data_IF_936942578157
#
_entry.id   IF_936942578157
#
_cell.length_a   1.000
_cell.length_b   1.000
_cell.length_c   1.000
_cell.angle_alpha   90.00
_cell.angle_beta   90.00
_cell.angle_gamma   90.00
#
_symmetry.space_group_name_H-M   'P 1'
#
loop_
_entity.id
_entity.type
_entity.pdbx_description
1 polymer ?
#
# COMPACT_ATOMS: atom_id res chain seq x y z
N UNK A 1 0.08 -22.81 -5.66
CA UNK A 1 0.84 -23.09 -4.73
C UNK A 1 1.16 -24.55 -4.90
N UNK A 2 2.45 -24.92 -4.46
CA UNK A 2 3.04 -25.99 -4.25
C UNK A 2 2.61 -27.01 -3.80
N UNK A 3 2.86 -28.43 -4.21
CA UNK A 3 2.20 -29.31 -2.76
C UNK A 3 3.49 -29.43 -1.97
N UNK A 4 2.79 -29.29 -0.22
CA UNK A 4 3.92 -30.01 0.35
C UNK A 4 4.49 -31.26 0.48
N UNK A 5 5.56 -31.38 -0.02
CA UNK A 5 6.70 -32.99 0.35
C UNK A 5 7.12 -33.43 0.68
N UNK A 6 7.01 -32.77 2.54
CA UNK A 6 7.93 -32.77 3.24
C UNK A 6 7.49 -34.55 3.96
N UNK A 7 8.65 -35.29 3.73
CA UNK A 7 8.95 -36.73 4.41
C UNK A 7 8.40 -36.63 5.91
N UNK A 8 7.40 -35.88 6.30
CA UNK A 8 6.86 -36.88 8.01
C UNK A 8 6.56 -38.30 7.91
N UNK A 9 7.22 -38.82 9.29
CA UNK A 9 7.25 -40.13 9.13
C UNK A 9 5.80 -40.59 10.04
N UNK A 10 5.32 -42.05 9.86
CA UNK A 10 3.74 -41.72 10.11
C UNK A 10 3.36 -41.62 11.56
N UNK A 11 4.52 -41.68 12.86
CA UNK A 11 4.30 -41.25 13.86
C UNK A 11 3.96 -39.61 13.93
N UNK A 12 4.84 -38.87 13.50
CA UNK A 12 4.89 -37.44 13.27
C UNK A 12 3.69 -36.90 12.47
N UNK A 13 2.81 -38.26 11.34
CA UNK A 13 1.67 -37.49 10.93
C UNK A 13 0.60 -37.90 12.16
N UNK A 14 0.87 -38.92 13.00
CA UNK A 14 -0.50 -39.69 13.66
C UNK A 14 -0.42 -38.46 15.25
N UNK A 15 0.50 -37.61 15.49
CA UNK A 15 0.61 -36.85 16.34
C UNK A 15 0.31 -35.76 16.08
N UNK A 16 0.25 -35.08 15.14
CA UNK A 16 -0.08 -33.84 14.00
C UNK A 16 -1.32 -34.26 14.10
N UNK A 17 -1.96 -34.88 13.34
CA UNK A 17 -3.39 -35.40 13.40
C UNK A 17 -4.17 -35.24 14.90
N UNK A 18 -3.81 -35.69 16.37
CA UNK A 18 -4.16 -35.63 17.58
C UNK A 18 -3.83 -34.59 17.70
N UNK A 19 -3.00 -33.17 17.61
CA UNK A 19 -2.97 -31.87 17.81
C UNK A 19 -4.48 -31.49 17.07
N UNK A 20 -4.58 -31.15 15.68
CA UNK A 20 -5.61 -30.77 14.91
C UNK A 20 -6.76 -31.03 15.39
N UNK A 21 -7.18 -32.61 16.13
CA UNK A 21 -8.43 -32.77 16.65
C UNK A 21 -8.43 -32.17 17.72
N UNK A 22 -7.65 -32.02 18.82
CA UNK A 22 -7.57 -31.31 20.18
C UNK A 22 -7.91 -30.27 20.20
N UNK A 23 -7.12 -29.01 18.73
CA UNK A 23 -7.43 -27.79 18.35
C UNK A 23 -8.96 -27.01 18.23
N UNK A 24 -9.17 -28.10 17.15
CA UNK A 24 -10.84 -28.09 17.18
C UNK A 24 -11.66 -28.26 17.77
N UNK A 25 -11.46 -29.11 18.91
CA UNK A 25 -12.04 -28.96 20.01
C UNK A 25 -12.11 -27.72 20.95
N UNK A 26 -10.92 -27.61 20.85
CA UNK A 26 -10.63 -25.99 21.77
C UNK A 26 -11.46 -25.00 20.89
N UNK A 27 -11.55 -24.82 19.85
CA UNK A 27 -12.16 -23.89 18.88
C UNK A 27 -13.77 -24.17 19.19
N UNK A 28 -14.02 -25.35 19.23
CA UNK A 28 -15.41 -25.44 19.65
C UNK A 28 -15.85 -25.37 20.78
N UNK A 29 -15.26 -25.25 21.97
CA UNK A 29 -15.40 -24.68 23.13
C UNK A 29 -14.95 -23.37 23.51
N UNK A 30 -14.70 -22.58 22.05
CA UNK A 30 -14.60 -21.18 21.99
C UNK A 30 -13.55 -20.65 22.85
N UNK A 31 -12.15 -21.87 22.95
CA UNK A 31 -11.16 -21.53 23.93
C UNK A 31 -10.15 -21.19 23.39
N UNK A 32 -10.38 -19.77 22.59
CA UNK A 32 -8.90 -19.37 21.06
C UNK A 32 -7.53 -19.10 21.66
N UNK A 33 -7.28 -19.54 23.12
CA UNK A 33 -5.89 -19.45 23.83
C UNK A 33 -5.45 -21.12 23.86
N UNK A 34 -6.37 -21.84 23.87
CA UNK A 34 -5.54 -22.91 24.08
C UNK A 34 -5.83 -23.77 22.36
N UNK A 35 -6.49 -23.38 21.28
CA UNK A 35 -6.17 -23.58 20.09
C UNK A 35 -4.86 -23.06 18.99
N UNK A 36 -4.91 -21.67 20.15
CA UNK A 36 -3.57 -21.15 19.55
C UNK A 36 -2.39 -21.35 19.82
N UNK A 37 -2.33 -22.06 21.38
CA UNK A 37 -0.93 -22.37 21.92
C UNK A 37 -0.98 -23.87 21.07
N UNK A 38 -2.19 -24.38 20.81
CA UNK A 38 -1.69 -25.79 20.24
C UNK A 38 -1.46 -25.20 18.96
N UNK A 39 -1.81 -24.65 17.54
CA UNK A 39 -0.98 -24.17 17.14
C UNK A 39 0.29 -23.71 16.79
N UNK A 40 1.15 -23.24 17.78
CA UNK A 40 2.20 -22.85 17.60
C UNK A 40 2.92 -23.78 18.23
N UNK A 41 2.60 -24.73 19.07
CA UNK A 41 3.54 -25.99 19.28
C UNK A 41 3.30 -27.10 17.88
N UNK A 42 2.69 -27.12 17.45
CA UNK A 42 2.31 -27.61 16.07
C UNK A 42 3.43 -27.32 15.15
N UNK A 43 3.55 -25.86 14.74
CA UNK A 43 4.65 -24.74 14.17
C UNK A 43 6.35 -25.48 14.85
N UNK A 44 6.53 -24.91 16.18
CA UNK A 44 7.29 -25.18 16.94
C UNK A 44 8.26 -26.60 16.85
N UNK A 45 6.81 -27.75 17.08
CA UNK A 45 7.40 -29.01 17.05
C UNK A 45 7.59 -30.26 15.65
N UNK A 46 6.53 -29.24 14.49
CA UNK A 46 6.70 -30.07 13.55
C UNK A 46 7.06 -29.14 12.23
N UNK A 47 7.04 -28.14 12.54
CA UNK A 47 6.78 -27.54 11.35
C UNK A 47 5.97 -26.86 10.76
N UNK A 48 4.70 -27.33 11.54
CA UNK A 48 3.15 -27.28 10.63
C UNK A 48 2.65 -25.92 10.72
N UNK A 49 2.47 -25.91 9.92
CA UNK A 49 1.51 -24.49 9.67
C UNK A 49 -0.13 -24.73 8.91
N UNK A 50 -0.88 -24.30 9.68
CA UNK A 50 -1.92 -25.26 9.13
C UNK A 50 -3.00 -23.81 8.97
N UNK A 51 -3.88 -23.97 7.78
CA UNK A 51 -4.79 -22.99 7.06
C UNK A 51 -6.28 -23.61 7.36
N UNK A 52 -6.77 -22.90 8.39
CA UNK A 52 -8.71 -23.06 8.67
C UNK A 52 -9.19 -22.91 7.47
N UNK A 53 -9.16 -22.12 6.42
CA UNK A 53 -9.81 -22.11 5.41
C UNK A 53 -10.43 -22.58 4.62
N UNK A 54 -9.41 -23.11 3.81
CA UNK A 54 -8.71 -24.39 3.06
C UNK A 54 -8.61 -25.60 3.93
N UNK A 55 -9.06 -25.67 5.19
CA UNK A 55 -8.32 -27.02 5.56
C UNK A 55 -7.46 -27.79 5.28
N UNK A 56 -6.60 -27.23 5.16
CA UNK A 56 -5.36 -27.74 4.94
C UNK A 56 -4.13 -27.56 5.37
N UNK A 57 -3.12 -28.33 5.92
CA UNK A 57 -1.95 -27.75 6.77
C UNK A 57 -0.48 -28.42 5.86
N UNK A 58 0.59 -27.92 6.76
CA UNK A 58 1.76 -28.39 5.83
C UNK A 58 2.96 -28.85 6.93
N UNK A 59 4.32 -28.83 6.66
CA UNK A 59 4.96 -29.25 7.41
C UNK A 59 6.77 -28.77 6.83
N UNK A 60 6.29 -28.18 6.03
CA UNK A 60 7.69 -27.54 4.95
C UNK A 60 8.58 -26.27 5.87
N UNK A 61 7.95 -25.74 6.77
CA UNK A 61 7.96 -24.58 7.14
C UNK A 61 7.80 -23.36 6.35
N UNK A 62 6.68 -23.75 5.38
CA UNK A 62 6.21 -22.63 4.96
C UNK A 62 4.94 -21.98 4.77
N UNK A 63 4.71 -21.05 4.29
CA UNK A 63 3.44 -20.19 4.86
C UNK A 63 2.38 -20.15 3.94
N UNK A 64 1.17 -20.58 4.33
CA UNK A 64 -0.14 -20.40 3.37
C UNK A 64 0.11 -18.80 2.60
N UNK A 65 0.38 -18.34 3.03
CA UNK A 65 0.31 -16.29 2.41
C UNK A 65 0.95 -16.33 0.87
N UNK A 66 0.46 -16.00 0.05
CA UNK A 66 0.37 -16.15 -1.39
C UNK A 66 1.85 -15.44 -1.52
N UNK A 67 2.67 -15.76 -2.54
CA UNK A 67 3.97 -15.58 -2.55
C UNK A 67 3.87 -14.81 -3.93
N UNK A 68 3.95 -13.77 -4.54
CA UNK A 68 4.15 -13.27 -5.39
C UNK A 68 5.10 -13.87 -6.85
N UNK A 69 4.51 -14.61 -7.66
CA UNK A 69 5.22 -14.92 -8.67
C UNK A 69 5.37 -13.73 -10.09
N UNK A 70 6.70 -14.20 -10.37
CA UNK A 70 7.54 -13.25 -11.78
C UNK A 70 7.15 -13.34 -12.57
N UNK A 71 6.45 -13.05 -13.59
CA UNK A 71 5.57 -12.84 -14.93
C UNK A 71 6.43 -11.99 -15.56
N UNK A 72 6.89 -11.92 -17.46
CA UNK A 72 7.53 -11.54 -18.34
C UNK A 72 8.54 -11.49 -18.39
N UNK A 73 9.43 -11.09 -19.44
CA UNK A 73 10.67 -11.52 -20.24
C UNK A 73 11.57 -11.27 -19.53
N UNK A 74 11.74 -12.87 -19.00
CA UNK A 74 13.16 -12.70 -17.81
C UNK A 74 14.61 -12.77 -18.79
N UNK A 75 14.46 -12.88 -19.78
CA UNK A 75 15.53 -12.71 -20.71
C UNK A 75 16.38 -11.62 -20.88
N UNK A 76 15.67 -10.48 -21.04
CA UNK A 76 16.38 -9.62 -20.80
C UNK A 76 17.73 -9.21 -19.91
N UNK A 77 18.42 -8.55 -19.93
CA UNK A 77 19.84 -8.26 -18.76
C UNK A 77 19.15 -7.75 -17.78
N UNK A 78 18.69 -6.36 -18.16
CA UNK A 78 17.65 -5.48 -17.22
C UNK A 78 17.33 -6.29 -16.02
N UNK A 79 16.33 -6.91 -16.55
CA UNK A 79 15.47 -7.71 -15.74
C UNK A 79 16.14 -9.13 -15.08
N UNK A 80 17.11 -9.44 -15.51
CA UNK A 80 18.10 -10.35 -14.88
C UNK A 80 18.85 -9.88 -13.62
N UNK A 81 19.48 -8.32 -13.89
CA UNK A 81 20.06 -7.97 -12.48
C UNK A 81 18.76 -7.58 -11.64
N UNK A 82 17.58 -7.96 -11.97
CA UNK A 82 16.60 -7.30 -10.51
C UNK A 82 16.95 -8.45 -9.08
N UNK A 83 17.19 -8.08 -8.20
CA UNK A 83 17.25 -8.81 -7.28
C UNK A 83 15.82 -9.37 -6.65
N UNK A 84 15.56 -10.57 -6.61
CA UNK A 84 14.51 -11.54 -6.54
C UNK A 84 14.46 -11.79 -5.40
N UNK A 85 15.42 -11.74 -4.57
CA UNK A 85 15.45 -11.64 -3.36
C UNK A 85 14.98 -10.58 -2.50
N UNK A 86 15.53 -9.59 -2.87
CA UNK A 86 14.94 -8.29 -2.29
C UNK A 86 13.48 -7.91 -2.61
N UNK A 87 12.71 -8.22 -3.76
CA UNK A 87 11.45 -8.04 -4.31
C UNK A 87 10.76 -9.04 -3.47
N UNK A 88 10.93 -10.20 -3.56
CA UNK A 88 10.56 -11.20 -2.78
C UNK A 88 10.59 -10.79 -0.67
N UNK A 89 11.51 -10.32 -0.45
CA UNK A 89 11.42 -9.75 1.24
C UNK A 89 10.51 -8.73 0.93
N UNK A 90 10.51 -7.73 0.22
CA UNK A 90 9.40 -6.27 0.54
C UNK A 90 8.46 -6.86 0.08
N UNK A 91 7.97 -7.84 -0.70
CA UNK A 91 6.51 -8.21 -1.00
C UNK A 91 5.74 -8.61 0.20
N UNK A 92 6.61 -9.38 1.30
CA UNK A 92 6.23 -10.20 2.52
C UNK A 92 6.21 -8.99 3.15
N UNK A 93 6.85 -8.05 3.89
CA UNK A 93 7.09 -7.08 4.31
C UNK A 93 5.46 -6.25 4.00
N UNK A 94 5.03 -5.95 2.58
CA UNK A 94 3.96 -4.94 2.24
C UNK A 94 2.92 -5.86 2.44
N UNK A 95 2.65 -7.45 2.75
CA UNK A 95 1.63 -7.87 2.83
C UNK A 95 1.54 -8.14 4.38
N UNK A 96 2.38 -8.10 5.07
CA UNK A 96 2.78 -7.98 6.59
C UNK A 96 1.70 -6.50 7.40
N UNK A 97 2.84 -5.43 6.24
CA UNK A 97 1.55 -3.89 6.47
C UNK A 97 0.36 -4.12 6.49
N UNK A 98 -0.32 -4.69 5.25
CA UNK A 98 -1.57 -4.79 5.21
C UNK A 98 -2.22 -5.59 5.91
N UNK A 99 -1.71 -6.64 6.57
CA UNK A 99 -2.32 -7.32 7.23
C UNK A 99 -2.74 -6.61 8.43
N UNK A 100 -1.68 -5.81 9.26
CA UNK A 100 -1.60 -5.01 10.53
C UNK A 100 -2.32 -3.67 9.79
N UNK A 101 -3.10 -3.40 8.61
CA UNK A 101 -3.82 -2.10 8.55
C UNK A 101 -2.96 -1.02 8.64
N UNK A 102 -1.34 -1.10 8.26
CA UNK A 102 -0.72 -0.25 8.26
C UNK A 102 -0.51 -0.09 6.61
N UNK A 103 -1.36 0.63 5.90
CA UNK A 103 -1.43 1.23 4.12
C UNK A 103 -0.52 1.86 3.73
N UNK A 104 -0.21 2.86 4.59
CA UNK A 104 1.26 3.59 4.49
C UNK A 104 2.49 3.09 3.92
N UNK A 105 2.63 2.06 5.18
CA UNK A 105 3.54 1.09 5.07
C UNK A 105 3.51 0.34 3.76
N UNK A 106 2.53 -0.22 2.93
CA UNK A 106 2.42 -0.70 2.18
C UNK A 106 2.37 -0.09 0.87
N UNK A 107 2.38 1.27 1.19
CA UNK A 107 2.31 2.17 0.03
C UNK A 107 3.75 2.54 -0.28
N UNK A 108 4.34 2.78 0.58
CA UNK A 108 5.71 3.12 0.53
C UNK A 108 6.91 1.70 -0.05
N UNK A 109 6.85 0.83 0.29
CA UNK A 109 6.76 -0.30 -0.69
C UNK A 109 6.79 -0.55 -1.78
N UNK A 110 5.45 -0.28 -2.26
CA UNK A 110 5.17 -0.10 -3.53
C UNK A 110 6.32 0.79 -4.47
N UNK A 111 6.51 2.17 -3.95
CA UNK A 111 7.46 3.21 -4.76
C UNK A 111 8.70 2.44 -4.43
N UNK A 112 9.11 2.24 -3.51
CA UNK A 112 10.39 1.46 -3.24
C UNK A 112 11.02 0.14 -4.11
N UNK A 113 9.48 -0.45 -5.02
CA UNK A 113 9.80 -1.36 -5.42
C UNK A 113 9.90 -1.16 -7.07
N UNK A 114 8.71 -0.03 -6.97
CA UNK A 114 9.25 1.00 -8.33
C UNK A 114 10.44 1.60 -8.84
N UNK A 115 10.70 2.60 -7.86
CA UNK A 115 12.06 3.61 -7.81
C UNK A 115 13.15 3.07 -7.68
N UNK A 116 13.28 1.98 -6.65
CA UNK A 116 14.39 1.35 -6.86
C UNK A 116 14.84 0.17 -7.36
N UNK A 117 13.62 -1.14 -7.36
CA UNK A 117 13.92 -1.95 -7.95
C UNK A 117 13.40 -2.15 -9.52
N UNK A 118 12.22 -0.96 -10.14
CA UNK A 118 11.76 -1.27 -11.24
C UNK A 118 10.82 -2.53 -11.59
N UNK A 119 10.20 -2.42 -10.16
CA UNK A 119 9.08 -3.93 -10.68
C UNK A 119 7.58 -3.12 -9.89
N UNK A 120 6.42 -3.86 -10.44
CA UNK A 120 5.49 -3.41 -10.64
C UNK A 120 4.56 -4.46 -10.05
N UNK A 121 3.85 -4.68 -9.05
CA UNK A 121 2.92 -6.02 -8.97
C UNK A 121 1.80 -5.68 -9.30
N UNK A 122 0.52 -6.71 -9.31
CA UNK A 122 -0.44 -7.00 -9.33
C UNK A 122 -1.11 -7.82 -8.11
N UNK A 123 -1.70 -7.37 -7.84
CA UNK A 123 -2.21 -7.89 -5.86
C UNK A 123 -3.49 -9.28 -6.38
N UNK A 124 -4.23 -8.60 -7.42
CA UNK A 124 -5.17 -9.96 -8.19
C UNK A 124 -5.08 -11.01 -8.27
N UNK A 125 -3.51 -11.26 -8.92
CA UNK A 125 -3.04 -12.37 -9.45
C UNK A 125 -2.30 -12.96 -8.44
N UNK A 126 -1.36 -12.29 -7.81
CA UNK A 126 0.12 -12.26 -7.29
C UNK A 126 1.01 -12.64 -8.21
N UNK A 127 1.46 -11.74 -8.81
CA UNK A 127 2.16 -11.65 -9.96
C UNK A 127 2.56 -10.50 -9.94
N UNK A 128 4.08 -9.93 -10.21
CA UNK A 128 5.40 -9.22 -10.55
C UNK A 128 5.90 -9.11 -11.47
N UNK A 129 6.13 -8.03 -12.38
CA UNK A 129 7.14 -7.99 -13.34
C UNK A 129 7.91 -6.59 -13.11
N UNK A 130 9.02 -7.15 -14.18
CA UNK A 130 10.09 -5.96 -14.03
C UNK A 130 9.62 -4.85 -15.04
N UNK A 131 9.82 -3.81 -15.40
CA UNK A 131 9.08 -2.44 -15.98
C UNK A 131 10.49 -1.33 -16.17
N UNK A 132 11.56 -1.42 -15.30
CA UNK A 132 12.83 -0.92 -15.59
C UNK A 132 12.21 0.56 -14.49
N UNK A 133 13.70 0.95 -13.99
CA UNK A 133 13.67 2.18 -13.42
C UNK A 133 13.26 3.28 -14.01
N UNK A 134 12.56 4.39 -13.08
CA UNK A 134 12.15 5.61 -14.06
C UNK A 134 10.44 5.29 -14.92
N UNK A 135 9.97 4.07 -14.69
CA UNK A 135 9.11 3.71 -15.47
C UNK A 135 7.56 4.71 -14.51
N UNK A 136 7.18 5.33 -15.31
CA UNK A 136 5.65 5.93 -14.68
C UNK A 136 4.61 5.33 -13.78
N UNK A 137 5.10 3.61 -13.24
CA UNK A 137 4.04 2.91 -12.80
C UNK A 137 2.60 2.68 -13.70
N UNK A 138 2.60 3.06 -14.78
CA UNK A 138 1.18 2.74 -15.53
C UNK A 138 1.74 1.72 -16.53
N UNK A 139 0.69 0.11 -16.18
CA UNK A 139 1.01 -0.72 -16.71
C UNK A 139 -0.36 -0.88 -17.77
N UNK A 140 -0.63 -1.19 -19.04
CA UNK A 140 -1.43 -2.06 -19.69
C UNK A 140 -3.18 -1.34 -19.37
N UNK A 141 -4.00 -1.87 -20.35
CA UNK A 141 -5.48 -1.69 -20.60
C UNK A 141 -6.65 -2.36 -19.20
N UNK A 142 -5.78 -1.10 -17.95
CA UNK A 142 -6.35 -1.96 -16.88
C UNK A 142 -5.61 -0.99 -15.09
N UNK A 143 -5.30 0.12 -15.63
CA UNK A 143 -4.83 1.15 -14.41
C UNK A 143 -3.72 1.25 -13.60
N UNK A 144 -3.27 2.01 -13.37
CA UNK A 144 -2.35 2.65 -12.11
C UNK A 144 -2.13 1.49 -11.12
N UNK A 145 -0.87 0.89 -10.46
CA UNK A 145 -1.10 -0.11 -9.71
C UNK A 145 0.06 0.60 -8.85
N UNK A 146 -0.63 1.12 -7.61
CA UNK A 146 0.04 1.14 -6.44
C UNK A 146 0.96 2.92 -6.02
N UNK A 147 0.37 3.53 -7.31
CA UNK A 147 0.11 4.93 -7.50
C UNK A 147 -1.28 5.00 -7.77
N UNK A 148 -1.77 5.46 -6.46
CA UNK A 148 -3.43 6.02 -6.95
C UNK A 148 -2.79 7.15 -7.78
N UNK A 149 -3.65 7.77 -8.68
CA UNK A 149 -3.23 8.79 -9.65
C UNK A 149 -3.07 10.48 -9.03
N UNK A 150 -3.49 10.25 -8.12
CA UNK A 150 -3.02 11.58 -7.08
C UNK A 150 -1.34 11.79 -7.27
N UNK A 151 -0.40 10.89 -7.78
CA UNK A 151 1.22 10.98 -7.50
C UNK A 151 1.87 11.81 -8.76
N UNK A 152 1.22 11.61 -9.61
CA UNK A 152 1.90 12.50 -10.85
C UNK A 152 1.50 13.74 -10.78
N UNK A 153 1.43 14.29 -9.46
CA UNK A 153 1.28 15.74 -9.33
C UNK A 153 2.55 15.88 -8.25
N UNK A 154 3.32 14.69 -7.92
CA UNK A 154 4.08 14.70 -6.47
C UNK A 154 5.59 14.88 -6.32
N UNK A 155 5.75 15.48 -7.21
CA UNK A 155 7.57 15.39 -8.06
C UNK A 155 7.44 16.05 -9.18
N UNK A 156 7.57 17.48 -9.42
CA UNK A 156 8.89 18.49 -9.14
C UNK A 156 8.94 19.11 -8.03
N UNK A 157 10.47 19.29 -7.50
CA UNK A 157 10.50 19.70 -6.19
C UNK A 157 10.73 21.14 -6.42
N UNK A 158 10.61 22.08 -5.21
CA UNK A 158 11.22 23.23 -4.37
C UNK A 158 10.51 24.25 -5.00
N UNK A 159 9.65 24.94 -4.72
CA UNK A 159 9.15 25.84 -3.96
C UNK A 159 8.19 26.33 -2.25
N UNK A 160 9.14 26.70 -1.57
CA UNK A 160 8.44 27.00 -0.31
C UNK A 160 7.18 28.03 -0.09
N UNK A 161 5.87 26.87 -0.11
CA UNK A 161 4.62 28.04 -0.50
C UNK A 161 3.93 27.18 -1.13
N UNK A 162 4.73 25.59 -2.13
CA UNK A 162 3.66 24.92 -2.95
C UNK A 162 2.65 24.03 -2.32
N UNK A 163 1.32 24.19 -2.56
CA UNK A 163 0.65 23.31 -2.96
C UNK A 163 -0.15 22.81 -3.98
N UNK A 164 -0.88 21.30 -3.99
CA UNK A 164 -1.14 20.73 -5.20
C UNK A 164 -2.34 21.03 -5.53
N UNK A 165 -3.15 22.25 -5.31
CA UNK A 165 -4.01 22.82 -5.36
C UNK A 165 -3.98 23.02 -7.10
N UNK A 166 -4.96 23.20 -8.05
CA UNK A 166 -4.69 23.72 -9.23
C UNK A 166 -5.95 24.96 -9.52
N UNK A 167 -5.19 26.19 -10.01
CA UNK A 167 -6.57 27.06 -10.09
C UNK A 167 -7.23 26.70 -11.22
N UNK A 168 -8.70 26.87 -10.69
CA UNK A 168 -9.91 26.42 -11.69
C UNK A 168 -10.70 27.56 -12.23
N UNK A 169 -10.48 28.39 -13.65
CA UNK A 169 -11.34 29.33 -13.81
C UNK A 169 -12.82 29.12 -14.46
N UNK A 170 -13.91 29.27 -13.08
CA UNK A 170 -15.59 28.75 -13.85
C UNK A 170 -15.64 29.72 -14.97
N UNK A 171 -15.90 28.95 -16.14
CA UNK A 171 -16.36 30.09 -17.07
C UNK A 171 -16.86 31.33 -17.03
N UNK A 172 -15.54 32.49 -18.15
CA UNK A 172 -16.00 33.67 -18.35
C UNK A 172 -15.43 35.00 -17.39
N UNK A 173 -14.49 35.19 -18.21
CA UNK A 173 -13.77 36.60 -16.98
C UNK A 173 -12.84 36.00 -16.68
N UNK A 174 -11.25 36.45 -17.04
CA UNK A 174 -9.90 35.79 -16.19
C UNK A 174 -9.90 37.12 -15.02
N UNK A 175 -10.22 36.71 -13.83
CA UNK A 175 -10.58 37.63 -12.70
C UNK A 175 -8.30 37.66 -12.28
N UNK A 176 -8.07 38.50 -12.82
CA UNK A 176 -6.67 38.85 -12.75
C UNK A 176 -6.66 39.41 -11.18
N UNK A 177 -5.88 38.62 -10.56
CA UNK A 177 -5.38 38.69 -9.29
C UNK A 177 -3.61 39.19 -9.31
N UNK A 178 -3.06 40.02 -8.64
CA UNK A 178 -1.85 40.38 -8.70
C UNK A 178 -0.82 39.43 -8.41
N UNK A 179 0.35 39.43 -9.10
CA UNK A 179 2.14 38.23 -8.24
C UNK A 179 1.58 38.34 -6.72
N UNK A 180 1.32 39.43 -6.30
CA UNK A 180 1.70 39.38 -4.70
C UNK A 180 0.54 38.81 -4.08
N UNK A 181 -0.93 39.08 -4.42
CA UNK A 181 -2.05 38.72 -3.92
C UNK A 181 -1.88 36.96 -3.86
N UNK A 182 -1.42 36.30 -5.09
CA UNK A 182 -1.33 34.55 -5.95
C UNK A 182 -0.64 34.61 -4.82
N UNK A 183 0.68 34.67 -4.60
CA UNK A 183 1.56 34.00 -3.66
C UNK A 183 1.38 34.40 -2.24
N UNK A 184 0.13 34.95 -1.73
CA UNK A 184 -0.34 35.13 -0.84
C UNK A 184 -1.34 33.83 -0.47
N UNK A 185 -2.11 34.25 -1.55
CA UNK A 185 -3.23 32.82 -1.71
C UNK A 185 -2.33 31.03 -1.62
N UNK A 186 -1.32 31.63 -2.22
CA UNK A 186 -0.50 29.75 -2.32
C UNK A 186 0.06 29.57 -1.41
N UNK A 187 0.58 30.64 -0.56
CA UNK A 187 1.08 30.28 0.73
C UNK A 187 -0.04 30.02 2.06
N UNK A 188 -1.12 30.30 1.96
CA UNK A 188 -2.23 30.04 2.60
C UNK A 188 -3.11 29.09 2.43
N UNK A 189 -2.93 28.19 1.74
CA UNK A 189 -3.34 26.84 0.44
C UNK A 189 -1.97 25.96 1.09
N UNK A 190 -0.98 26.03 1.03
CA UNK A 190 -0.02 25.37 1.35
C UNK A 190 0.04 25.42 2.93
N UNK A 191 -0.15 26.23 3.98
CA UNK A 191 -0.24 26.29 5.45
C UNK A 191 -1.69 25.08 5.94
N UNK A 192 -2.69 25.10 5.05
CA UNK A 192 -3.73 24.72 5.43
C UNK A 192 -3.87 23.74 4.78
N UNK A 193 -3.07 22.89 3.82
CA UNK A 193 -2.75 21.55 3.87
C UNK A 193 -1.90 21.03 4.42
N UNK A 194 -0.90 21.48 5.28
CA UNK A 194 -0.39 21.29 6.03
C UNK A 194 -0.59 20.70 7.37
N UNK A 195 -1.84 21.79 8.31
CA UNK A 195 -2.23 21.61 9.08
C UNK A 195 -3.60 20.15 8.66
N UNK A 196 -4.01 20.39 7.24
CA UNK A 196 -4.96 18.50 7.52
C UNK A 196 -4.19 17.49 7.76
N UNK A 197 -2.79 17.81 6.85
CA UNK A 197 -1.65 16.22 7.27
C UNK A 197 -1.61 16.40 8.71
N UNK A 198 -1.76 16.89 8.99
CA UNK A 198 -1.61 17.07 10.81
C UNK A 198 -2.60 16.80 11.62
N UNK A 199 -3.98 16.66 10.86
CA UNK A 199 -5.22 16.51 11.70
C UNK A 199 -5.64 17.79 12.21
N UNK A 200 -5.16 19.18 12.33
CA UNK A 200 -5.74 20.16 13.29
C UNK A 200 -6.50 20.88 12.18
N UNK A 201 -7.69 20.24 12.17
CA UNK A 201 -9.01 20.21 11.20
C UNK A 201 -9.27 21.67 11.05
N UNK A 202 -9.62 22.59 13.09
CA UNK A 202 -9.88 23.66 13.40
C UNK A 202 -9.28 24.79 12.30
N UNK A 203 -8.04 24.95 12.75
CA UNK A 203 -6.90 25.64 12.25
C UNK A 203 -6.69 25.66 10.60
N UNK A 204 -6.90 24.63 10.00
CA UNK A 204 -7.08 24.34 8.49
C UNK A 204 -8.37 25.33 8.14
N UNK A 205 -10.01 24.95 8.88
CA UNK A 205 -10.92 25.69 8.71
C UNK A 205 -11.04 27.19 9.07
N UNK A 206 -10.00 27.88 9.73
CA UNK A 206 -9.80 29.33 9.99
C UNK A 206 -8.94 29.71 8.93
N UNK A 207 -8.30 28.51 7.94
CA UNK A 207 -7.74 29.27 6.60
C UNK A 207 -8.61 29.29 5.55
N UNK A 208 -9.98 28.27 5.90
CA UNK A 208 -10.62 28.47 4.48
C UNK A 208 -11.50 29.53 4.53
N UNK A 209 -11.81 29.96 5.86
CA UNK A 209 -12.77 31.09 5.89
C UNK A 209 -11.98 32.16 5.86
N UNK A 210 -10.52 32.37 5.78
CA UNK A 210 -9.64 33.55 5.75
C UNK A 210 -9.20 33.48 3.74
N UNK A 211 -9.22 32.97 3.67
CA UNK A 211 -9.11 32.28 1.80
C UNK A 211 -10.61 32.87 1.32
N UNK A 212 -11.56 32.72 1.50
CA UNK A 212 -12.80 33.31 1.54
C UNK A 212 -13.19 34.46 1.64
N UNK A 213 -12.72 34.93 3.20
CA UNK A 213 -13.23 36.20 3.39
C UNK A 213 -12.33 37.11 2.82
N UNK A 214 -11.32 37.51 2.85
CA UNK A 214 -9.95 38.03 2.44
C UNK A 214 -9.75 38.36 0.84
N UNK A 215 -9.69 37.15 0.28
CA UNK A 215 -9.25 36.99 -0.63
C UNK A 215 -10.17 36.31 -1.90
N UNK A 216 -11.41 36.11 -1.23
CA UNK A 216 -12.29 35.77 -1.92
C UNK A 216 -12.18 34.23 -2.71
N UNK A 217 -11.53 33.51 -1.82
CA UNK A 217 -10.94 32.51 -2.88
C UNK A 217 -11.91 30.84 -2.26
N UNK A 218 -12.65 30.24 -2.95
CA UNK A 218 -13.27 28.96 -2.96
C UNK A 218 -12.08 27.77 -3.00
N UNK A 219 -11.94 26.55 -2.13
CA UNK A 219 -11.41 25.67 -2.39
C UNK A 219 -12.13 24.22 -2.71
N UNK A 220 -12.39 23.49 -3.38
CA UNK A 220 -13.06 21.76 -3.51
C UNK A 220 -11.48 21.14 -3.21
N UNK A 221 -11.33 20.56 -2.17
CA UNK A 221 -11.03 19.82 -1.55
C UNK A 221 -10.90 18.10 -2.18
N UNK A 222 -12.12 17.81 -3.44
CA UNK A 222 -11.84 16.92 -3.48
C UNK A 222 -11.90 16.95 -5.10
N UNK A 223 -11.73 18.05 -5.99
CA UNK A 223 -11.31 18.28 -7.16
C UNK A 223 -9.79 18.30 -6.78
N UNK A 224 -9.70 19.12 -5.74
CA UNK A 224 -8.54 19.67 -5.63
C UNK A 224 -8.03 21.03 -6.30
N UNK A 225 -8.80 21.87 -6.49
CA UNK A 225 -8.91 23.20 -7.28
C UNK A 225 -9.02 24.25 -6.39
N UNK A 226 -9.06 25.39 -6.20
CA UNK A 226 -8.94 26.60 -6.14
C UNK A 226 -9.48 27.82 -6.87
N UNK A 227 -10.79 28.52 -6.65
CA UNK A 227 -11.36 30.08 -7.65
C UNK A 227 -11.42 30.65 -6.91
N UNK A 228 -11.31 32.20 -7.81
CA UNK A 228 -11.88 33.33 -7.62
C UNK A 228 -13.52 33.74 -7.09
N UNK A 229 -14.25 33.88 -6.27
CA UNK A 229 -15.77 34.44 -6.67
C UNK A 229 -15.69 35.59 -6.43
N UNK A 230 -16.51 36.28 -7.42
CA UNK A 230 -16.82 37.12 -7.74
C UNK A 230 -17.93 37.99 -7.14
#
# INVERSE_FOLDING_TARGET
TAKDATPLDGAAIAEVNSMLARRLEAKFARDYESADAIKEAMRFKHGVTVDDGRKQWRADGASFAPVYDRIGDIASEAAARVDVAQVSSLTKERMAARKSQDYARADDILDELLDDYGVVLVDQDYTWRYVGRGHDGQYGEGGSYGRRADEAARAKPGAMGSHDYVREQPTGEVVQCDEETQARIDGLLAQRLALKKARKFTEADTLQFELFETYGVEVDDRARTWYLVA
#
